data_IF_298465983249
#
_entry.id   IF_298465983249
#
_cell.length_a   1.000
_cell.length_b   1.000
_cell.length_c   1.000
_cell.angle_alpha   90.00
_cell.angle_beta   90.00
_cell.angle_gamma   90.00
#
_symmetry.space_group_name_H-M   'P 1'
#
loop_
_entity.id
_entity.type
_entity.pdbx_description
1 polymer ?
#
# COMPACT_ATOMS: atom_id res chain seq x y z
N UNK A 1 -45.29 35.69 42.83
CA UNK A 1 -45.05 35.64 41.01
C UNK A 1 -43.36 36.06 41.07
N UNK A 2 -42.73 35.02 39.68
CA UNK A 2 -41.34 35.30 39.61
C UNK A 2 -40.53 34.28 39.92
N UNK A 3 -40.83 32.99 39.57
CA UNK A 3 -40.00 31.98 39.82
C UNK A 3 -40.04 30.88 38.65
N UNK A 4 -40.51 31.24 37.49
CA UNK A 4 -40.74 30.47 36.48
C UNK A 4 -39.80 30.52 35.10
N UNK A 5 -39.08 31.97 35.36
CA UNK A 5 -38.64 32.27 33.71
C UNK A 5 -36.92 32.00 33.62
N UNK A 6 -36.68 30.98 34.15
CA UNK A 6 -34.77 30.63 34.02
C UNK A 6 -34.93 29.45 33.40
N UNK A 7 -35.59 28.24 33.42
CA UNK A 7 -35.63 27.23 32.73
C UNK A 7 -35.71 26.69 31.13
N UNK A 8 -36.31 28.03 30.58
CA UNK A 8 -36.95 27.80 29.43
C UNK A 8 -35.88 28.58 28.42
N UNK A 9 -34.91 29.44 29.45
CA UNK A 9 -33.49 29.79 28.24
C UNK A 9 -32.47 29.05 28.23
N UNK A 10 -31.75 28.33 29.37
CA UNK A 10 -30.94 27.25 29.12
C UNK A 10 -31.47 26.23 28.16
N UNK A 11 -32.58 25.68 27.89
CA UNK A 11 -32.89 24.61 27.07
C UNK A 11 -32.95 24.92 25.83
N UNK A 12 -33.05 26.52 25.51
CA UNK A 12 -32.85 26.96 24.21
C UNK A 12 -31.07 26.90 23.62
N UNK A 13 -30.86 27.57 24.32
CA UNK A 13 -29.10 27.70 23.82
C UNK A 13 -28.47 26.48 23.99
N UNK A 14 -29.38 25.58 24.24
CA UNK A 14 -28.24 23.98 23.70
C UNK A 14 -28.41 23.35 22.51
N UNK A 15 -29.72 24.10 21.89
CA UNK A 15 -30.08 23.35 20.63
C UNK A 15 -29.65 24.01 19.56
N UNK A 16 -29.01 25.12 19.78
CA UNK A 16 -28.38 26.04 18.42
C UNK A 16 -26.74 25.37 18.22
N UNK A 17 -25.76 24.35 18.48
CA UNK A 17 -24.93 24.20 18.27
C UNK A 17 -24.76 22.73 17.70
N UNK A 18 -25.81 22.38 16.97
CA UNK A 18 -25.29 21.18 16.15
C UNK A 18 -25.67 20.92 14.55
N UNK A 19 -24.98 22.74 14.19
CA UNK A 19 -24.23 23.00 13.12
C UNK A 19 -23.23 22.12 13.20
N UNK A 20 -22.36 21.01 13.02
CA UNK A 20 -20.89 21.01 12.74
C UNK A 20 -20.52 21.90 11.63
N UNK A 21 -19.25 22.74 11.47
CA UNK A 21 -19.21 23.54 10.58
C UNK A 21 -17.93 22.40 9.83
N UNK A 22 -18.42 21.78 9.16
CA UNK A 22 -17.61 21.59 8.05
C UNK A 22 -17.23 22.70 7.47
N UNK A 23 -15.73 22.32 7.55
CA UNK A 23 -14.82 23.53 7.26
C UNK A 23 -15.19 23.41 5.57
N UNK A 24 -14.99 24.40 4.92
CA UNK A 24 -14.94 24.14 3.49
C UNK A 24 -13.64 24.10 2.96
N UNK A 25 -13.61 22.90 2.12
CA UNK A 25 -12.38 22.36 1.74
C UNK A 25 -12.07 23.63 0.52
N UNK A 26 -10.57 24.46 1.09
CA UNK A 26 -10.27 25.41 -0.06
C UNK A 26 -10.03 24.45 -1.36
N UNK A 27 -11.22 25.67 -2.23
CA UNK A 27 -10.68 25.47 -3.75
C UNK A 27 -8.93 24.93 -3.91
N UNK A 28 -9.01 23.68 -4.10
CA UNK A 28 -7.64 23.38 -4.84
C UNK A 28 -8.13 22.89 -5.91
N UNK A 29 -8.29 22.88 -7.29
CA UNK A 29 -8.53 22.11 -8.35
C UNK A 29 -8.13 21.10 -8.43
N UNK A 30 -9.27 19.62 -8.27
CA UNK A 30 -8.88 18.45 -8.56
C UNK A 30 -9.86 17.86 -7.83
N UNK A 31 -10.88 18.31 -8.18
CA UNK A 31 -12.13 17.32 -7.88
C UNK A 31 -12.51 15.66 -8.40
N UNK A 32 -11.22 15.17 -9.34
CA UNK A 32 -11.36 14.54 -10.02
C UNK A 32 -10.40 13.16 -9.55
N UNK A 33 -9.44 13.69 -7.59
CA UNK A 33 -8.96 12.52 -6.99
C UNK A 33 -9.28 12.66 -5.69
N UNK A 34 -10.51 12.90 -5.07
CA UNK A 34 -11.43 12.76 -4.31
C UNK A 34 -12.36 11.12 -4.22
N UNK A 35 -13.02 10.45 -3.08
CA UNK A 35 -13.75 9.67 -3.42
C UNK A 35 -15.14 10.30 -3.13
N UNK A 36 -16.05 10.07 -4.07
CA UNK A 36 -17.77 10.45 -3.55
C UNK A 36 -17.99 9.70 -2.28
N UNK A 37 -19.48 10.12 -1.94
CA UNK A 37 -19.80 9.37 -0.44
C UNK A 37 -20.37 7.83 -0.80
N UNK A 38 -20.71 7.96 -2.20
CA UNK A 38 -20.79 6.92 -2.61
C UNK A 38 -20.08 5.67 -3.08
N UNK A 39 -19.00 6.18 -3.14
CA UNK A 39 -17.98 5.38 -3.89
C UNK A 39 -17.11 4.76 -2.17
N UNK A 40 -17.17 5.71 -1.10
CA UNK A 40 -17.15 5.40 0.27
C UNK A 40 -17.60 4.70 1.14
N UNK A 41 -19.16 4.74 0.53
CA UNK A 41 -19.92 3.60 1.29
C UNK A 41 -19.60 2.64 0.60
N UNK A 42 -19.44 2.36 -0.58
CA UNK A 42 -19.16 0.84 -1.20
C UNK A 42 -17.54 0.28 -0.48
N UNK A 43 -16.80 0.85 -0.59
CA UNK A 43 -15.67 0.98 -0.06
C UNK A 43 -15.75 0.24 1.58
N UNK A 44 -16.42 1.22 2.59
CA UNK A 44 -16.73 0.90 4.21
C UNK A 44 -17.53 -0.28 4.03
N UNK A 45 -18.78 -0.48 3.13
CA UNK A 45 -19.77 -1.50 3.80
C UNK A 45 -19.29 -2.72 2.96
N UNK A 46 -19.32 -2.78 1.72
CA UNK A 46 -19.63 -3.78 0.90
C UNK A 46 -18.04 -4.79 0.42
N UNK A 47 -16.89 -3.63 0.34
CA UNK A 47 -15.42 -4.38 -0.33
C UNK A 47 -14.84 -4.59 1.38
N UNK A 48 -15.49 -3.91 2.15
CA UNK A 48 -15.21 -4.16 4.05
C UNK A 48 -13.45 -3.67 3.88
N UNK A 49 -12.90 -2.53 3.34
CA UNK A 49 -11.92 -1.60 4.02
C UNK A 49 -11.74 -0.69 5.08
N UNK A 50 -11.41 -0.57 6.15
CA UNK A 50 -11.87 0.60 7.45
C UNK A 50 -11.38 1.95 6.96
N UNK A 51 -11.81 2.71 7.61
CA UNK A 51 -11.84 3.80 7.54
C UNK A 51 -10.51 4.57 7.82
N UNK A 52 -9.84 3.60 8.68
CA UNK A 52 -8.22 4.29 9.03
C UNK A 52 -7.56 3.45 7.55
N UNK A 53 -7.72 2.91 7.27
CA UNK A 53 -7.05 2.25 6.16
C UNK A 53 -6.84 2.83 4.58
N UNK A 54 -7.77 3.79 4.39
CA UNK A 54 -8.39 4.33 3.36
C UNK A 54 -6.67 5.27 2.76
N UNK A 55 -6.08 5.48 3.36
CA UNK A 55 -5.56 6.79 3.22
C UNK A 55 -3.73 5.74 2.65
N UNK A 56 -4.29 4.23 2.76
CA UNK A 56 -2.88 3.25 2.44
C UNK A 56 -3.30 2.97 0.84
N UNK A 57 -4.62 3.47 0.47
CA UNK A 57 -4.66 3.50 -0.83
C UNK A 57 -4.25 4.71 -2.17
N UNK A 58 -4.02 4.34 -2.85
CA UNK A 58 -4.56 5.36 -4.49
C UNK A 58 -6.08 5.88 -4.37
N UNK A 59 -6.29 6.58 -4.58
CA UNK A 59 -7.80 6.58 -5.12
C UNK A 59 -8.21 5.90 -6.68
N UNK A 60 -7.01 5.85 -7.52
CA UNK A 60 -7.06 4.33 -7.75
C UNK A 60 -7.82 3.32 -8.44
N UNK A 61 -6.76 2.95 -7.25
CA UNK A 61 -6.86 1.82 -6.47
C UNK A 61 -8.35 1.53 -6.09
N UNK A 62 -8.92 2.34 -5.10
CA UNK A 62 -10.29 2.14 -4.49
C UNK A 62 -11.12 2.26 -5.61
N UNK A 63 -11.25 2.84 -6.40
CA UNK A 63 -12.13 3.17 -7.75
C UNK A 63 -12.16 1.94 -8.66
N UNK A 64 -10.95 0.94 -8.55
CA UNK A 64 -11.14 0.17 -9.52
C UNK A 64 -11.44 -1.32 -8.66
N UNK A 65 -10.92 -1.46 -7.56
CA UNK A 65 -11.53 -2.61 -6.51
C UNK A 65 -13.40 -2.44 -6.71
N UNK A 66 -13.87 -1.12 -7.06
CA UNK A 66 -15.54 -0.87 -6.74
C UNK A 66 -16.08 -1.40 -8.57
N UNK A 67 -15.57 -0.93 -8.98
CA UNK A 67 -15.30 -1.15 -10.23
C UNK A 67 -15.55 -2.66 -11.08
N UNK A 68 -14.61 -3.68 -9.94
CA UNK A 68 -14.70 -5.03 -10.26
C UNK A 68 -15.49 -6.13 -8.75
N UNK A 69 -16.10 -5.18 -8.18
CA UNK A 69 -16.96 -6.29 -7.48
C UNK A 69 -15.90 -7.06 -6.10
N UNK A 70 -14.98 -5.88 -5.61
CA UNK A 70 -13.96 -7.06 -4.80
C UNK A 70 -14.30 -7.39 -3.59
N UNK A 71 -13.74 -8.47 -3.18
CA UNK A 71 -14.51 -8.93 -1.62
C UNK A 71 -13.09 -9.10 -1.28
N UNK A 72 -12.75 -8.40 0.26
CA UNK A 72 -11.76 -8.45 0.56
C UNK A 72 -11.20 -9.86 1.05
N UNK A 73 -9.99 -10.62 0.71
CA UNK A 73 -9.74 -11.92 1.04
C UNK A 73 -8.67 -11.87 2.80
N UNK A 74 -8.35 -10.92 3.34
CA UNK A 74 -7.48 -10.63 3.63
C UNK A 74 -8.05 -9.63 5.12
N UNK A 75 -7.10 -10.35 6.32
CA UNK A 75 -7.68 -8.97 7.52
C UNK A 75 -6.31 -8.43 7.89
N UNK A 76 -5.62 -7.60 7.33
CA UNK A 76 -4.32 -6.92 7.41
C UNK A 76 -4.42 -5.56 8.06
N UNK A 77 -3.60 -5.60 8.96
CA UNK A 77 -3.40 -4.17 9.93
C UNK A 77 -2.08 -3.75 9.48
N UNK A 78 -1.68 -2.18 9.07
CA UNK A 78 -0.40 -1.36 8.93
C UNK A 78 0.56 -1.47 9.76
N UNK A 79 1.94 -1.55 9.22
CA UNK A 79 3.08 -2.07 9.95
C UNK A 79 4.05 -1.10 9.60
N UNK A 80 4.35 -0.58 11.13
CA UNK A 80 5.28 0.44 11.19
C UNK A 80 6.87 -0.56 11.47
N UNK A 81 7.90 0.19 10.97
CA UNK A 81 9.23 -0.69 10.78
C UNK A 81 10.30 0.34 10.68
N UNK A 82 11.11 0.22 11.44
CA UNK A 82 12.34 0.71 11.86
C UNK A 82 13.43 0.23 10.83
N UNK A 83 14.26 1.00 10.01
CA UNK A 83 15.26 0.44 9.05
C UNK A 83 16.42 0.83 10.25
N UNK A 84 17.80 -0.05 10.23
CA UNK A 84 18.68 0.32 10.89
C UNK A 84 19.74 0.30 9.77
N UNK A 85 20.25 1.52 9.39
CA UNK A 85 21.59 2.47 9.14
C UNK A 85 22.43 1.36 9.65
N UNK A 86 23.51 0.48 9.08
CA UNK A 86 24.59 -0.05 9.71
C UNK A 86 25.30 1.31 10.55
N UNK A 87 25.55 1.06 11.73
CA UNK A 87 26.78 1.48 12.51
C UNK A 87 28.33 1.26 11.79
N UNK A 88 28.71 2.30 10.77
CA UNK A 88 30.49 2.24 10.65
C UNK A 88 30.91 2.11 12.05
N UNK A 89 32.19 1.25 12.56
CA UNK A 89 32.23 0.93 13.94
C UNK A 89 32.64 2.67 14.48
N UNK A 90 32.50 2.45 15.73
CA UNK A 90 32.61 3.55 16.90
C UNK A 90 33.90 4.64 16.25
N UNK A 91 34.54 4.93 15.19
CA UNK A 91 35.32 6.04 14.75
C UNK A 91 34.64 6.50 13.81
N UNK A 92 33.86 7.04 13.27
CA UNK A 92 32.99 6.95 12.12
C UNK A 92 31.99 7.99 12.85
N UNK A 93 31.93 9.36 11.74
CA UNK A 93 30.86 10.20 11.70
C UNK A 93 29.42 9.74 11.87
N UNK A 94 28.77 9.78 13.23
CA UNK A 94 27.60 8.82 12.98
C UNK A 94 26.39 9.30 12.36
N UNK A 95 25.86 7.88 11.51
CA UNK A 95 24.56 7.91 10.73
C UNK A 95 23.73 8.56 11.56
N UNK A 96 22.87 9.51 11.47
CA UNK A 96 21.08 9.73 12.41
C UNK A 96 20.70 8.57 12.33
N UNK A 97 20.17 7.88 13.59
CA UNK A 97 19.61 7.08 13.83
C UNK A 97 18.11 6.83 13.25
N UNK A 98 17.60 5.55 12.13
CA UNK A 98 16.42 5.66 11.82
C UNK A 98 15.75 4.83 12.92
N UNK A 99 14.87 5.38 13.36
CA UNK A 99 13.95 4.56 14.32
C UNK A 99 12.67 4.09 14.29
N UNK A 100 11.70 4.05 15.28
CA UNK A 100 10.89 3.20 15.43
C UNK A 100 9.74 2.69 14.60
N UNK A 101 9.43 3.95 13.43
CA UNK A 101 8.52 4.15 12.62
C UNK A 101 8.81 5.04 11.27
N UNK A 102 9.91 4.55 10.53
CA UNK A 102 10.89 4.93 9.15
C UNK A 102 9.81 4.93 8.44
N UNK A 103 9.18 3.71 8.14
CA UNK A 103 8.07 3.22 6.91
C UNK A 103 6.82 2.81 7.63
N UNK A 104 6.08 2.50 6.69
CA UNK A 104 5.07 1.69 7.19
C UNK A 104 4.22 1.24 6.24
N UNK A 105 4.45 -0.26 6.03
CA UNK A 105 3.71 -1.18 5.28
C UNK A 105 2.64 -1.31 4.88
N UNK A 106 1.77 -1.91 4.63
CA UNK A 106 0.39 -2.20 4.59
C UNK A 106 0.25 -3.10 2.93
N UNK A 107 -0.60 -4.08 3.45
CA UNK A 107 -1.10 -5.29 2.38
C UNK A 107 -2.30 -5.61 2.19
N UNK A 108 -3.20 -6.02 1.34
CA UNK A 108 -4.48 -6.84 1.19
C UNK A 108 -4.55 -7.43 0.01
N UNK A 109 -5.38 -8.89 -0.37
CA UNK A 109 -5.71 -9.58 -1.16
C UNK A 109 -7.24 -8.99 -1.36
N UNK A 110 -7.06 -9.40 -2.59
CA UNK A 110 -9.00 -9.33 -2.99
C UNK A 110 -9.42 -10.31 -3.82
N UNK A 111 -10.54 -10.81 -3.62
CA UNK A 111 -10.95 -11.32 -5.37
C UNK A 111 -11.85 -10.20 -6.03
N UNK A 112 -11.59 -10.77 -7.38
CA UNK A 112 -12.32 -9.57 -7.80
C UNK A 112 -13.10 -10.66 -9.56
N UNK A 113 -13.88 -10.17 -9.73
CA UNK A 113 -14.56 -10.24 -11.23
C UNK A 113 -13.24 -11.29 -12.06
N UNK A 114 -13.38 -12.19 -12.49
CA UNK A 114 -12.77 -13.08 -13.10
C UNK A 114 -12.68 -12.64 -14.94
N UNK A 115 -11.86 -12.34 -15.68
CA UNK A 115 -11.98 -12.65 -16.92
C UNK A 115 -11.81 -13.52 -17.56
N UNK A 116 -11.30 -14.52 -17.07
CA UNK A 116 -10.49 -15.96 -17.09
C UNK A 116 -11.82 -17.18 -17.23
N UNK A 117 -12.74 -17.43 -17.71
CA UNK A 117 -13.56 -18.68 -17.66
C UNK A 117 -12.74 -19.95 -16.97
N UNK A 118 -13.61 -20.78 -15.79
CA UNK A 118 -12.77 -21.37 -14.82
C UNK A 118 -12.47 -21.04 -13.81
N UNK A 119 -11.54 -20.07 -14.05
CA UNK A 119 -10.52 -19.38 -12.94
C UNK A 119 -11.36 -18.57 -11.55
N UNK A 120 -10.64 -18.57 -10.66
CA UNK A 120 -10.77 -17.42 -9.95
C UNK A 120 -9.75 -16.05 -10.06
N UNK A 121 -9.99 -14.59 -9.85
CA UNK A 121 -8.73 -13.57 -10.05
C UNK A 121 -8.85 -13.49 -8.71
N UNK A 122 -7.59 -13.22 -8.58
CA UNK A 122 -6.98 -12.45 -6.81
C UNK A 122 -6.21 -11.40 -7.24
N UNK A 123 -6.62 -9.96 -6.95
CA UNK A 123 -5.97 -8.74 -7.18
C UNK A 123 -5.16 -8.92 -5.57
N UNK A 124 -4.20 -8.42 -5.81
CA UNK A 124 -3.20 -8.14 -4.66
C UNK A 124 -2.35 -6.59 -4.41
N UNK A 125 -2.35 -6.01 -3.44
CA UNK A 125 -1.95 -4.76 -3.21
C UNK A 125 -1.52 -4.66 -2.17
N UNK A 126 -0.21 -4.09 -2.25
CA UNK A 126 0.94 -3.10 -1.74
C UNK A 126 1.27 -2.33 -1.38
N UNK A 127 1.17 -1.38 -0.39
CA UNK A 127 2.08 -0.32 -0.06
C UNK A 127 3.11 0.06 0.84
N UNK A 128 3.78 1.08 0.63
CA UNK A 128 4.90 1.72 1.28
C UNK A 128 4.24 3.29 1.31
N UNK A 129 4.95 3.66 2.83
CA UNK A 129 4.77 5.19 2.91
C UNK A 129 6.40 5.47 3.97
N UNK A 130 6.63 6.49 3.49
CA UNK A 130 7.92 6.97 4.34
C UNK A 130 7.50 8.04 5.53
N UNK A 131 7.82 7.56 6.90
CA UNK A 131 7.28 9.00 7.51
C UNK A 131 8.40 9.77 8.22
N UNK A 132 9.80 9.46 7.89
CA UNK A 132 10.63 10.19 7.91
C UNK A 132 11.51 10.41 6.23
N UNK A 133 12.25 11.45 6.62
CA UNK A 133 13.38 11.54 5.56
C UNK A 133 14.10 10.30 5.34
N UNK A 134 14.23 9.43 4.49
CA UNK A 134 15.03 8.90 4.05
C UNK A 134 16.66 9.38 4.19
N UNK A 135 17.90 9.09 4.80
CA UNK A 135 18.98 9.49 4.79
C UNK A 135 19.68 9.59 3.58
N UNK A 136 19.36 8.28 2.64
CA UNK A 136 19.81 7.81 1.52
C UNK A 136 19.16 8.12 0.09
N UNK A 137 18.72 8.54 -0.82
CA UNK A 137 17.81 8.39 -1.98
C UNK A 137 18.49 7.45 -3.26
N UNK A 138 18.08 6.29 -3.18
CA UNK A 138 18.28 5.52 -3.81
C UNK A 138 17.09 4.56 -4.41
N UNK A 139 17.39 4.16 -5.10
CA UNK A 139 16.84 2.93 -6.55
C UNK A 139 16.17 1.96 -4.31
N UNK A 140 14.93 2.06 -4.26
CA UNK A 140 14.18 1.25 -3.42
C UNK A 140 13.57 -0.27 -4.22
N UNK A 141 13.02 -1.00 -3.65
CA UNK A 141 12.53 -2.32 -4.25
C UNK A 141 10.70 -2.95 -3.70
N UNK A 142 10.09 -3.15 -4.18
CA UNK A 142 9.38 -3.99 -3.17
C UNK A 142 8.61 -5.13 -4.21
N UNK A 143 8.16 -6.57 -3.67
CA UNK A 143 8.45 -7.46 -4.04
C UNK A 143 6.54 -8.13 -3.66
N UNK A 144 5.67 -8.80 -4.24
CA UNK A 144 5.12 -9.36 -4.23
C UNK A 144 4.66 -10.98 -4.25
N UNK A 145 5.35 -11.55 -3.14
CA UNK A 145 5.98 -13.18 -3.33
C UNK A 145 4.71 -13.90 -2.37
N UNK A 146 4.81 -15.04 -3.26
CA UNK A 146 3.88 -16.31 -2.62
C UNK A 146 4.43 -17.79 -3.10
N UNK A 147 3.80 -18.68 -2.55
CA UNK A 147 4.49 -19.99 -2.74
C UNK A 147 3.99 -20.79 -3.72
N UNK A 148 5.25 -21.68 -4.68
CA UNK A 148 4.35 -22.30 -5.90
C UNK A 148 3.48 -23.03 -5.78
N UNK A 149 2.92 -23.89 -4.43
CA UNK A 149 1.89 -24.30 -3.71
C UNK A 149 0.52 -23.98 -3.86
N UNK A 150 0.74 -22.40 -4.09
CA UNK A 150 -0.79 -21.81 -4.40
C UNK A 150 -1.19 -22.65 -5.55
N UNK A 151 -0.62 -22.92 -6.57
CA UNK A 151 -1.59 -23.52 -7.92
C UNK A 151 -2.10 -21.84 -8.84
N UNK A 152 -0.75 -20.55 -7.72
CA UNK A 152 -1.77 -19.31 -8.88
C UNK A 152 -1.09 -18.93 -9.91
N UNK A 153 -1.19 -18.59 -11.05
CA UNK A 153 -0.21 -17.97 -12.22
C UNK A 153 -0.17 -16.89 -12.78
N UNK A 154 0.37 -16.27 -13.18
CA UNK A 154 0.08 -15.12 -13.64
C UNK A 154 0.01 -14.88 -15.10
N UNK A 155 -0.91 -14.04 -15.80
CA UNK A 155 -0.90 -14.09 -17.36
C UNK A 155 -0.33 -13.33 -18.23
N UNK A 156 0.33 -14.05 -19.12
CA UNK A 156 0.96 -12.87 -20.02
C UNK A 156 0.72 -12.79 -21.58
N UNK A 157 1.32 -12.00 -22.08
CA UNK A 157 0.97 -11.52 -23.72
C UNK A 157 2.64 -11.37 -23.76
N UNK A 158 2.80 -12.04 -25.34
CA UNK A 158 3.87 -11.71 -25.99
C UNK A 158 5.42 -11.51 -24.78
N UNK A 159 5.20 -12.53 -24.16
CA UNK A 159 6.34 -12.52 -23.00
C UNK A 159 6.56 -11.72 -21.99
N UNK A 160 4.88 -11.13 -21.78
CA UNK A 160 5.31 -9.55 -20.85
C UNK A 160 4.09 -10.37 -19.37
N UNK A 161 4.42 -10.11 -18.52
CA UNK A 161 3.45 -9.96 -17.56
C UNK A 161 2.50 -9.38 -17.17
N UNK A 162 0.75 -10.13 -17.17
CA UNK A 162 -0.05 -9.02 -17.36
C UNK A 162 -0.66 -8.40 -15.92
N UNK A 163 -1.36 -7.48 -15.69
CA UNK A 163 -2.13 -7.48 -14.61
C UNK A 163 -0.92 -6.30 -13.44
N UNK A 164 0.05 -6.40 -13.57
CA UNK A 164 0.89 -5.84 -12.94
C UNK A 164 0.65 -4.16 -12.76
N UNK A 165 0.98 -3.67 -11.49
CA UNK A 165 0.76 -2.04 -11.68
C UNK A 165 2.02 -1.68 -10.55
N UNK A 166 2.33 -0.79 -10.71
CA UNK A 166 3.36 0.06 -9.38
C UNK A 166 3.20 1.53 -9.95
N UNK A 167 3.40 2.02 -8.85
CA UNK A 167 3.45 3.53 -8.46
C UNK A 167 4.51 4.13 -7.61
N UNK A 168 4.90 5.09 -7.81
CA UNK A 168 6.33 5.82 -7.09
C UNK A 168 5.83 7.04 -6.90
N UNK A 169 5.50 8.00 -5.81
CA UNK A 169 5.03 8.91 -5.20
C UNK A 169 6.28 10.04 -4.59
N UNK A 170 7.09 11.10 -5.28
CA UNK A 170 7.77 12.03 -4.40
C UNK A 170 7.11 13.51 -4.03
N UNK A 171 6.96 13.87 -3.01
CA UNK A 171 6.39 15.55 -2.75
C UNK A 171 7.61 16.41 -2.60
N UNK A 172 7.69 16.95 -3.24
CA UNK A 172 8.76 18.30 -3.53
C UNK A 172 7.99 19.83 -3.62
N UNK A 173 6.82 20.23 -2.95
CA UNK A 173 5.91 20.88 -3.19
C UNK A 173 4.97 20.93 -3.83
N UNK A 174 4.77 19.79 -4.94
CA UNK A 174 3.88 19.31 -5.38
C UNK A 174 4.03 17.71 -5.58
N UNK A 175 2.97 17.02 -5.53
CA UNK A 175 3.30 15.20 -6.08
C UNK A 175 3.83 15.19 -7.38
N UNK A 176 5.09 14.09 -7.30
CA UNK A 176 5.32 13.85 -8.60
C UNK A 176 5.43 12.24 -8.40
N UNK A 177 4.26 12.00 -9.37
CA UNK A 177 4.05 10.66 -9.83
C UNK A 177 4.39 9.71 -10.78
N UNK A 178 5.15 8.40 -10.68
CA UNK A 178 5.61 7.53 -11.95
C UNK A 178 5.04 6.17 -11.92
N UNK A 179 4.32 5.55 -12.99
CA UNK A 179 3.29 4.63 -12.54
C UNK A 179 3.89 3.53 -13.97
N UNK A 180 4.08 2.11 -13.48
CA UNK A 180 4.82 1.34 -14.80
C UNK A 180 4.02 -0.03 -14.26
N UNK A 181 3.70 -0.65 -15.76
CA UNK A 181 2.86 -1.71 -15.34
C UNK A 181 3.74 -2.90 -15.82
N UNK A 182 5.31 -2.74 -15.73
CA UNK A 182 6.50 -3.88 -16.16
C UNK A 182 7.22 -3.91 -14.86
N UNK A 183 7.42 -5.34 -14.59
CA UNK A 183 7.73 -5.24 -13.18
C UNK A 183 9.28 -5.73 -13.73
N UNK A 184 10.19 -5.00 -12.33
CA UNK A 184 11.18 -5.44 -12.25
C UNK A 184 12.11 -6.15 -12.19
N UNK A 185 11.08 -7.33 -11.79
CA UNK A 185 11.48 -8.72 -11.61
C UNK A 185 10.36 -9.44 -11.48
N UNK A 186 10.63 -10.55 -11.98
CA UNK A 186 9.59 -12.04 -11.78
C UNK A 186 9.90 -13.20 -11.97
N UNK A 187 9.00 -14.05 -11.48
CA UNK A 187 9.28 -15.78 -11.10
C UNK A 187 7.91 -16.31 -11.41
N UNK A 188 7.74 -17.46 -12.83
CA UNK A 188 6.38 -17.65 -12.98
C UNK A 188 5.68 -18.58 -11.95
N UNK A 189 4.84 -18.24 -10.91
CA UNK A 189 4.35 -19.00 -9.79
C UNK A 189 4.53 -18.18 -8.86
N UNK A 190 5.50 -17.40 -8.92
CA UNK A 190 6.02 -17.55 -7.04
C UNK A 190 5.95 -15.72 -7.15
N UNK A 191 5.60 -14.80 -7.91
CA UNK A 191 5.53 -13.26 -7.60
C UNK A 191 6.32 -12.52 -8.95
N UNK A 192 6.36 -11.56 -8.13
CA UNK A 192 6.71 -9.80 -9.19
C UNK A 192 7.43 -8.56 -8.28
N UNK A 193 7.95 -7.97 -8.50
CA UNK A 193 8.86 -7.19 -8.08
C UNK A 193 8.37 -5.70 -8.93
N UNK A 194 8.84 -4.37 -7.98
CA UNK A 194 8.53 -3.49 -8.83
C UNK A 194 9.79 -2.67 -7.87
N UNK A 195 10.47 -1.52 -8.57
CA UNK A 195 11.49 -0.58 -8.58
C UNK A 195 11.09 0.76 -8.25
N UNK A 196 11.29 1.53 -7.49
CA UNK A 196 11.14 2.42 -6.91
C UNK A 196 11.86 3.48 -6.71
N UNK A 197 12.46 4.82 -7.77
CA UNK A 197 13.12 5.96 -7.54
C UNK A 197 12.80 6.88 -6.32
N UNK A 198 13.20 6.49 -5.13
CA UNK A 198 13.34 7.97 -4.46
C UNK A 198 14.05 8.63 -4.32
N UNK A 199 13.31 9.89 -4.29
CA UNK A 199 13.98 11.22 -4.38
C UNK A 199 14.93 11.82 -3.16
N UNK A 200 16.00 12.29 -2.53
CA UNK A 200 16.68 12.77 -1.75
C UNK A 200 15.71 14.03 -1.36
N UNK A 201 15.43 14.82 -2.00
CA UNK A 201 15.05 15.55 -1.93
C UNK A 201 13.65 16.54 -1.91
N UNK A 202 12.69 15.34 -1.68
CA UNK A 202 11.68 15.20 -1.36
C UNK A 202 11.07 15.29 0.02
N UNK A 203 9.96 15.57 0.22
CA UNK A 203 9.29 16.07 1.78
C UNK A 203 8.34 14.77 1.80
N UNK A 204 7.64 14.14 1.14
CA UNK A 204 6.81 12.57 1.21
C UNK A 204 7.54 12.18 0.40
N UNK A 205 7.53 10.13 0.53
CA UNK A 205 7.36 8.98 -0.44
C UNK A 205 6.67 8.44 0.29
N UNK A 206 5.97 8.29 -1.21
CA UNK A 206 5.01 6.83 -0.99
C UNK A 206 4.43 6.21 -2.39
N UNK A 207 4.17 4.62 -2.27
CA UNK A 207 4.02 4.07 -3.29
C UNK A 207 3.57 2.71 -3.16
N UNK A 208 2.91 2.13 -3.97
CA UNK A 208 2.54 0.89 -4.40
C UNK A 208 2.40 0.06 -5.18
N UNK A 209 2.58 -1.08 -4.76
CA UNK A 209 2.30 -2.38 -6.01
C UNK A 209 1.25 -3.23 -6.13
N UNK A 210 0.79 -3.75 -7.15
CA UNK A 210 -0.30 -4.99 -7.52
C UNK A 210 -0.04 -5.34 -8.46
N UNK A 211 -1.03 -6.65 -8.03
CA UNK A 211 -0.51 -8.02 -9.33
C UNK A 211 -1.91 -8.89 -9.74
N UNK A 212 -2.50 -9.29 -10.58
CA UNK A 212 -3.50 -9.94 -10.35
C UNK A 212 -2.73 -11.46 -10.73
N UNK A 213 -2.86 -12.45 -9.79
CA UNK A 213 -3.19 -13.99 -9.98
C UNK A 213 -4.38 -14.60 -10.26
N UNK A 214 -4.14 -15.52 -10.91
CA UNK A 214 -5.38 -16.79 -11.15
C UNK A 214 -5.12 -17.66 -10.85
N UNK A 215 -6.12 -18.89 -10.57
CA UNK A 215 -6.06 -19.89 -9.79
C UNK A 215 -7.41 -20.52 -10.62
N UNK A 216 -7.25 -21.50 -11.09
CA UNK A 216 -8.93 -23.30 -11.21
C UNK A 216 -9.07 -23.34 -9.81
N UNK A 217 -8.33 -23.36 -8.32
CA UNK A 217 -8.91 -23.82 -7.62
C UNK A 217 -10.12 -23.17 -6.88
N UNK A 218 -11.55 -23.76 -6.78
CA UNK A 218 -12.47 -22.52 -6.19
C UNK A 218 -12.20 -22.29 -4.48
N UNK A 219 -11.38 -23.04 -3.65
CA UNK A 219 -10.88 -22.28 -2.49
C UNK A 219 -9.46 -22.14 -2.20
N UNK A 220 -9.09 -21.69 -1.11
CA UNK A 220 -7.82 -21.73 -0.94
C UNK A 220 -7.68 -21.25 0.38
N UNK A 221 -6.26 -21.51 0.84
CA UNK A 221 -5.64 -20.46 1.92
C UNK A 221 -4.32 -20.36 1.53
N UNK A 222 -3.77 -19.35 1.38
CA UNK A 222 -2.15 -19.13 1.40
C UNK A 222 -1.63 -17.87 1.91
N UNK A 223 -0.22 -17.58 1.90
CA UNK A 223 0.41 -16.78 2.81
C UNK A 223 1.11 -15.58 1.43
N UNK A 224 1.25 -14.68 1.24
CA UNK A 224 1.75 -13.65 0.70
C UNK A 224 2.72 -12.92 1.11
N UNK A 225 4.00 -13.24 0.95
CA UNK A 225 5.02 -11.85 1.50
C UNK A 225 4.86 -10.77 0.64
N UNK A 226 4.77 -9.71 1.25
CA UNK A 226 5.60 -8.66 0.85
C UNK A 226 6.81 -7.82 1.01
N UNK A 227 7.37 -7.63 0.56
CA UNK A 227 8.92 -7.28 1.13
C UNK A 227 9.39 -6.13 0.52
N UNK A 228 9.87 -5.06 1.06
CA UNK A 228 10.48 -3.89 1.06
C UNK A 228 11.52 -3.76 1.19
N UNK A 229 12.81 -3.60 0.34
CA UNK A 229 13.69 -2.97 0.54
C UNK A 229 14.53 -1.64 0.16
N UNK A 230 14.99 -1.24 0.95
CA UNK A 230 15.71 -0.29 1.27
C UNK A 230 17.02 -0.09 0.90
N UNK A 231 17.50 0.96 0.09
CA UNK A 231 19.18 0.91 -0.41
C UNK A 231 19.22 1.94 0.51
N UNK A 232 20.83 1.82 1.20
CA UNK A 232 21.51 2.67 2.12
C UNK A 232 23.07 2.91 1.63
N UNK A 233 23.66 2.27 0.28
CA UNK A 233 24.95 2.13 0.01
C UNK A 233 24.56 1.89 -1.43
N UNK A 234 25.53 2.29 -2.73
CA UNK A 234 25.45 2.53 -3.96
C UNK A 234 25.04 1.05 -4.70
N UNK A 235 24.83 0.93 -5.37
CA UNK A 235 24.68 -0.19 -5.73
C UNK A 235 23.05 -0.70 -6.29
N UNK A 236 22.71 -1.51 -6.76
CA UNK A 236 21.33 -2.21 -7.30
C UNK A 236 20.85 -2.97 -6.21
N UNK A 237 19.52 -2.87 -5.45
CA UNK A 237 18.54 -4.05 -5.19
C UNK A 237 18.43 -5.22 -5.49
N UNK A 238 18.96 -5.87 -4.85
CA UNK A 238 18.69 -7.71 -5.67
C UNK A 238 17.32 -8.64 -5.22
N UNK A 239 16.64 -9.30 -6.10
CA UNK A 239 15.68 -10.11 -5.70
C UNK A 239 16.00 -11.59 -5.97
N UNK A 240 15.02 -12.45 -5.59
CA UNK A 240 15.38 -14.01 -5.33
C UNK A 240 14.17 -14.53 -5.07
N UNK A 241 14.03 -16.02 -5.37
CA UNK A 241 12.98 -16.54 -4.90
C UNK A 241 13.02 -17.62 -3.73
N UNK A 242 14.01 -17.47 -2.74
CA UNK A 242 14.32 -18.22 -1.85
C UNK A 242 14.11 -17.06 -0.80
N UNK A 243 13.90 -17.85 0.58
CA UNK A 243 13.46 -19.28 0.51
C UNK A 243 12.32 -19.32 0.21
N UNK A 244 11.04 -18.48 0.25
CA UNK A 244 9.67 -18.76 -0.34
C UNK A 244 9.06 -17.87 -1.13
N UNK A 245 9.37 -18.07 -2.60
CA UNK A 245 8.28 -16.68 -3.08
C UNK A 245 9.67 -15.67 -3.32
N UNK A 246 9.03 -14.99 -4.47
CA UNK A 246 10.15 -14.29 -5.04
C UNK A 246 9.74 -13.07 -3.95
N UNK A 247 11.31 -12.33 -3.51
CA UNK A 247 11.37 -11.65 -2.27
C UNK A 247 12.98 -10.67 -2.76
N UNK A 248 12.50 -9.12 -2.54
CA UNK A 248 13.58 -8.60 -2.25
C UNK A 248 14.98 -9.29 -1.60
N UNK A 249 15.49 -9.20 -2.20
CA UNK A 249 17.26 -9.98 -1.13
C UNK A 249 18.15 -9.09 -0.39
N UNK A 250 18.00 -9.65 0.81
CA UNK A 250 19.13 -8.59 1.87
C UNK A 250 20.64 -8.85 1.04
N UNK A 251 20.98 -8.12 1.15
CA UNK A 251 22.72 -7.68 1.03
C UNK A 251 23.16 -6.74 1.90
N UNK A 252 24.32 -6.61 1.95
CA UNK A 252 25.44 -5.42 2.23
C UNK A 252 25.03 -4.41 1.62
N UNK A 253 24.54 -3.28 2.77
CA UNK A 253 23.70 -1.78 1.78
C UNK A 253 22.09 -1.76 1.07
N UNK A 254 21.65 -2.78 1.59
CA UNK A 254 20.28 -3.18 1.49
C UNK A 254 19.87 -4.11 2.91
N UNK A 255 18.74 -2.99 3.24
CA UNK A 255 18.13 -3.59 4.44
C UNK A 255 16.26 -4.17 3.81
N UNK A 256 15.90 -4.96 4.34
CA UNK A 256 14.54 -5.59 4.27
C UNK A 256 13.59 -5.74 5.18
N UNK A 257 12.44 -5.44 4.62
CA UNK A 257 11.30 -5.43 5.77
C UNK A 257 10.10 -5.91 5.42
N UNK A 258 9.91 -7.45 6.24
CA UNK A 258 8.60 -8.72 5.89
C UNK A 258 7.54 -8.33 5.84
N UNK A 259 6.61 -7.85 5.35
CA UNK A 259 4.59 -7.79 5.90
C UNK A 259 4.22 -9.28 5.11
N UNK A 260 4.10 -10.21 5.78
CA UNK A 260 3.13 -11.45 5.88
C UNK A 260 1.76 -11.13 5.72
N UNK A 261 1.02 -11.43 4.97
CA UNK A 261 -0.29 -12.24 4.81
C UNK A 261 -1.11 -12.68 4.76
N UNK A 262 -1.97 -13.18 5.42
CA UNK A 262 -2.61 -14.49 5.09
C UNK A 262 -4.19 -14.53 4.63
N UNK A 263 -4.38 -14.86 3.49
CA UNK A 263 -5.87 -14.92 2.65
C UNK A 263 -6.38 -16.17 2.82
N UNK A 264 -7.80 -16.17 2.44
CA UNK A 264 -8.43 -17.28 1.65
C UNK A 264 -9.43 -17.29 1.29
N UNK A 265 -9.62 -17.58 0.36
CA UNK A 265 -10.79 -17.63 -0.78
C UNK A 265 -11.33 -18.84 -1.40
#
# INVERSE_FOLDING_TARGET
>A
MKKTMSLFLVVTLLLVLSQSAFATNIDSGDSENELTQEERSIILNEIGIKEEELKYYTTKALRYLIENDAVKLSASEPQDYSLQSQKPDDNSVGTMDLTKSDITLYANAYEVNSDVPGSKKIYIYGSYTWKVEPIFALTDKMSIGYPVTNEWYLRTSAGTILGHESNNCNYKGQWKCTSSNVPSDHDIGQGVAAKYDIWADANFRQGDITQYVYTTKKSGKSNINLRYGHRYLTGAVGVSVYPSGLAVTPAIGTETLDYPITISW
#
